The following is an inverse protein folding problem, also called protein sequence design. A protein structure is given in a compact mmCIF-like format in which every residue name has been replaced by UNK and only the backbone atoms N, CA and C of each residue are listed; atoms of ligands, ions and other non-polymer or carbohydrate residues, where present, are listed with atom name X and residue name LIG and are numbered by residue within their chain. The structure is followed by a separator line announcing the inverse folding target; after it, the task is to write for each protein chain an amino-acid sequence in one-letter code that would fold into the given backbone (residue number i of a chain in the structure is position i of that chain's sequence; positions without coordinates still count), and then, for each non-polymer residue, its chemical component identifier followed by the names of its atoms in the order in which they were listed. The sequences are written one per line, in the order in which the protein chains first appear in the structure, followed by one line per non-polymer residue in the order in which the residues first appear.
data_IF_891801155932
#
_entry.id   IF_891801155932
#
_cell.length_a   1.000
_cell.length_b   1.000
_cell.length_c   1.000
_cell.angle_alpha   90.00
_cell.angle_beta   90.00
_cell.angle_gamma   90.00
#
_symmetry.space_group_name_H-M   'P 1'
#
loop_
_entity.id
_entity.type
_entity.pdbx_description
1 polymer ?
#
# COMPACT_ATOMS: atom_id res chain seq x y z
N UNK A 1 -3.27 -4.54 56.29
CA UNK A 1 -2.24 -4.65 55.17
C UNK A 1 -2.03 -5.52 54.29
N UNK A 2 -2.85 -5.15 53.42
CA UNK A 2 -2.44 -5.93 52.24
C UNK A 2 -1.51 -5.68 51.18
N UNK A 3 -0.41 -5.92 51.41
CA UNK A 3 1.02 -5.65 50.65
C UNK A 3 0.74 -6.34 49.57
N UNK A 4 0.02 -6.36 48.15
CA UNK A 4 0.63 -7.47 47.13
C UNK A 4 1.70 -6.75 46.28
N UNK A 5 2.55 -7.84 46.07
CA UNK A 5 4.17 -7.99 45.51
C UNK A 5 3.65 -7.90 44.21
N UNK A 6 2.74 -7.75 43.88
CA UNK A 6 2.14 -7.01 42.40
C UNK A 6 2.71 -5.77 41.19
N UNK A 7 3.01 -5.18 41.06
CA UNK A 7 3.01 -4.20 40.58
C UNK A 7 1.51 -3.51 40.00
N UNK A 8 0.73 -3.16 40.55
CA UNK A 8 -0.25 -3.04 40.83
C UNK A 8 -0.88 -1.84 39.45
N UNK A 9 0.36 -1.43 38.31
CA UNK A 9 0.29 0.02 37.64
C UNK A 9 0.81 -0.60 36.01
N UNK A 10 -0.14 -1.60 35.62
CA UNK A 10 -0.15 -2.84 34.02
C UNK A 10 0.51 -1.09 33.23
N UNK A 11 0.04 -1.53 32.07
CA UNK A 11 0.70 -1.08 30.08
C UNK A 11 -0.41 0.36 30.18
N UNK A 12 -1.69 0.66 30.47
CA UNK A 12 -2.38 1.46 30.74
C UNK A 12 -1.50 2.75 31.38
N UNK A 13 -0.99 2.56 32.56
CA UNK A 13 -0.38 3.89 32.73
C UNK A 13 1.09 4.62 32.38
N UNK A 14 1.44 3.82 31.27
CA UNK A 14 2.23 3.89 30.24
C UNK A 14 1.78 4.83 28.98
N UNK A 15 0.68 3.78 28.96
CA UNK A 15 -0.06 4.09 27.21
C UNK A 15 -0.90 5.44 27.56
N UNK A 16 -1.18 5.76 28.60
CA UNK A 16 -2.15 7.13 29.19
C UNK A 16 -1.53 7.91 29.34
N UNK A 17 -1.26 8.96 28.82
CA UNK A 17 -0.40 9.86 29.56
C UNK A 17 -0.70 11.14 30.69
N UNK A 18 -2.07 11.43 30.47
CA UNK A 18 -3.30 11.89 31.80
C UNK A 18 -3.05 11.07 32.83
N UNK A 19 -2.84 11.97 34.43
CA UNK A 19 -2.23 10.93 35.61
C UNK A 19 -4.11 12.04 36.28
N UNK A 20 -4.52 11.42 37.45
CA UNK A 20 -5.07 11.73 38.22
C UNK A 20 -5.21 13.69 38.53
N UNK A 21 -4.03 14.19 38.82
CA UNK A 21 -4.06 15.39 38.53
C UNK A 21 -4.37 16.07 37.32
N UNK A 22 -4.01 15.61 36.60
CA UNK A 22 -4.42 16.39 35.41
C UNK A 22 -5.87 15.96 35.06
N UNK A 23 -6.28 14.86 35.31
CA UNK A 23 -7.50 14.43 35.45
C UNK A 23 -8.33 15.25 35.66
N UNK A 24 -8.46 15.48 37.10
CA UNK A 24 -9.28 16.42 38.25
C UNK A 24 -9.46 18.19 37.28
N UNK A 25 -7.60 18.77 37.11
CA UNK A 25 -8.06 19.47 36.62
C UNK A 25 -8.71 19.72 34.93
N UNK A 26 -8.30 19.30 33.83
CA UNK A 26 -9.29 19.08 33.15
C UNK A 26 -10.82 18.88 33.61
N UNK A 27 -11.43 18.21 34.00
CA UNK A 27 -12.49 17.89 34.89
C UNK A 27 -13.40 19.29 35.64
N UNK A 28 -12.13 19.95 36.03
CA UNK A 28 -12.66 21.39 36.57
C UNK A 28 -13.30 21.74 35.49
N UNK A 29 -12.22 22.64 34.63
CA UNK A 29 -11.99 23.09 33.55
C UNK A 29 -13.55 22.68 33.10
N UNK A 30 -13.47 21.47 32.34
CA UNK A 30 -14.90 21.41 31.60
C UNK A 30 -16.19 21.22 32.03
N UNK A 31 -16.13 21.86 33.87
CA UNK A 31 -17.67 21.84 34.68
C UNK A 31 -17.98 20.57 34.66
N UNK A 32 -17.19 19.22 34.59
CA UNK A 32 -17.64 18.26 35.37
C UNK A 32 -17.14 17.48 36.48
N UNK A 33 -17.84 16.89 36.94
CA UNK A 33 -17.59 16.43 38.28
C UNK A 33 -16.34 15.04 38.49
N UNK A 34 -16.59 14.50 37.17
CA UNK A 34 -16.48 13.51 36.66
C UNK A 34 -16.16 12.76 35.56
N UNK A 35 -15.10 11.52 35.68
CA UNK A 35 -15.16 11.29 33.95
C UNK A 35 -16.36 10.37 33.94
N UNK A 36 -17.02 10.04 34.80
CA UNK A 36 -18.23 9.17 34.59
C UNK A 36 -19.46 10.41 34.39
N UNK A 37 -19.60 11.32 34.92
CA UNK A 37 -20.54 12.32 34.46
C UNK A 37 -19.73 13.00 32.94
N UNK A 38 -19.04 13.26 32.98
CA UNK A 38 -18.40 13.31 31.23
C UNK A 38 -18.81 12.67 30.54
N UNK A 39 -19.03 11.25 30.65
CA UNK A 39 -19.37 10.09 29.55
C UNK A 39 -20.68 10.13 29.50
N UNK A 40 -22.11 10.13 30.77
CA UNK A 40 -23.31 10.22 30.85
C UNK A 40 -23.25 11.54 29.70
N UNK A 41 -23.50 12.55 29.99
CA UNK A 41 -23.40 13.83 29.47
C UNK A 41 -22.57 13.90 27.83
N UNK A 42 -21.77 13.16 27.24
CA UNK A 42 -21.33 12.92 26.15
C UNK A 42 -22.04 12.21 25.14
N UNK A 43 -22.29 10.59 25.61
CA UNK A 43 -23.00 9.33 25.09
C UNK A 43 -24.46 9.22 25.01
N UNK A 44 -24.93 9.09 24.26
CA UNK A 44 -26.67 9.20 23.88
C UNK A 44 -26.57 7.62 25.24
N UNK A 45 -27.32 7.70 26.20
CA UNK A 45 -27.55 6.77 26.42
C UNK A 45 -28.44 5.38 25.81
N UNK A 46 -29.35 5.72 24.89
CA UNK A 46 -29.25 4.54 23.40
C UNK A 46 -28.69 3.52 23.20
N UNK A 47 -27.47 4.28 22.61
CA UNK A 47 -25.99 3.42 22.35
C UNK A 47 -25.15 3.38 23.44
N UNK A 48 -24.92 3.38 24.43
CA UNK A 48 -24.11 3.23 25.61
C UNK A 48 -23.92 1.87 26.35
N UNK A 49 -23.05 1.08 25.36
CA UNK A 49 -22.88 -0.27 25.95
C UNK A 49 -22.86 0.27 28.15
N UNK A 50 -23.62 -0.79 28.38
CA UNK A 50 -23.78 -1.22 29.65
C UNK A 50 -22.88 -2.38 30.08
N UNK A 51 -22.09 -2.59 31.48
CA UNK A 51 -21.14 -3.40 31.86
C UNK A 51 -19.66 -3.38 31.73
N UNK A 52 -19.08 -4.75 32.21
CA UNK A 52 -17.67 -4.77 31.52
C UNK A 52 -17.89 -5.42 29.92
N UNK A 53 -16.99 -4.96 29.56
CA UNK A 53 -16.22 -5.41 27.93
C UNK A 53 -15.78 -7.57 28.64
N UNK A 54 -16.42 -8.01 27.79
CA UNK A 54 -15.66 -9.68 28.44
C UNK A 54 -14.28 -10.15 27.77
N UNK A 55 -13.97 -9.27 28.89
CA UNK A 55 -12.15 -10.02 27.82
C UNK A 55 -11.61 -10.35 28.83
N UNK A 56 -10.37 -10.93 28.63
CA UNK A 56 -9.03 -11.73 29.82
C UNK A 56 -9.00 -10.65 30.01
N UNK A 57 -8.81 -10.93 31.72
CA UNK A 57 -7.39 -10.07 32.76
C UNK A 57 -6.24 -9.50 32.10
N UNK A 58 -6.23 -8.12 32.00
CA UNK A 58 -5.03 -7.45 31.64
C UNK A 58 -3.57 -7.98 32.44
N UNK A 59 -2.67 -8.24 31.32
CA UNK A 59 -1.57 -8.38 31.55
C UNK A 59 -0.73 -7.53 31.89
N UNK A 60 0.93 -7.54 32.47
CA UNK A 60 1.87 -6.99 32.37
C UNK A 60 3.07 -7.11 31.01
N UNK A 61 3.56 -5.89 30.95
CA UNK A 61 4.00 -5.48 29.45
C UNK A 61 5.15 -7.11 29.15
N UNK A 62 5.89 -7.62 30.03
CA UNK A 62 6.81 -8.69 30.27
C UNK A 62 6.32 -10.16 29.81
N UNK A 63 4.88 -9.97 30.74
CA UNK A 63 4.16 -11.34 30.38
C UNK A 63 3.64 -11.42 29.48
N UNK A 64 3.28 -9.81 28.65
CA UNK A 64 2.91 -9.93 26.90
C UNK A 64 3.71 -10.35 25.70
N UNK A 65 5.19 -10.47 26.43
CA UNK A 65 6.21 -10.56 25.62
C UNK A 65 6.44 -12.04 26.00
N UNK A 66 6.50 -12.63 26.79
CA UNK A 66 6.55 -13.55 27.41
C UNK A 66 5.68 -14.72 26.67
N UNK A 67 4.27 -14.32 26.55
CA UNK A 67 3.14 -14.66 25.84
C UNK A 67 3.31 -14.80 24.05
N UNK A 68 3.59 -13.89 23.75
CA UNK A 68 3.98 -13.65 22.05
C UNK A 68 4.98 -14.21 21.91
N UNK A 69 5.72 -14.57 22.85
CA UNK A 69 7.35 -15.45 22.39
C UNK A 69 6.27 -17.15 22.94
N UNK A 70 6.23 -17.50 23.26
CA UNK A 70 5.44 -18.71 23.32
C UNK A 70 4.27 -19.35 21.84
N UNK A 71 3.47 -17.83 21.29
CA UNK A 71 3.16 -18.65 20.36
C UNK A 71 3.73 -18.32 19.01
N UNK A 72 4.40 -17.50 18.78
CA UNK A 72 5.54 -17.18 18.07
C UNK A 72 6.20 -18.46 17.71
N UNK A 73 6.72 -19.36 18.74
CA UNK A 73 7.67 -20.15 18.61
C UNK A 73 7.11 -21.75 18.20
N UNK A 74 5.51 -21.71 17.80
CA UNK A 74 4.63 -22.53 17.35
C UNK A 74 4.79 -22.14 15.81
N UNK A 75 5.33 -21.22 15.60
CA UNK A 75 5.56 -21.08 13.45
C UNK A 75 7.12 -21.56 13.56
N UNK A 76 6.50 -22.22 12.45
CA UNK A 76 8.07 -23.11 11.59
C UNK A 76 8.09 -22.54 10.58
N UNK A 77 9.80 -21.80 10.47
CA UNK A 77 10.51 -21.31 9.99
C UNK A 77 11.30 -22.04 8.78
N UNK A 78 10.56 -21.74 7.34
CA UNK A 78 11.26 -23.29 6.10
C UNK A 78 11.92 -22.11 5.39
N UNK A 79 12.73 -22.65 4.70
CA UNK A 79 12.87 -21.79 3.25
C UNK A 79 12.19 -22.39 2.58
N UNK A 80 11.08 -21.07 2.25
CA UNK A 80 10.23 -21.20 1.20
C UNK A 80 10.62 -20.68 -0.32
N UNK A 81 10.41 -21.37 -1.39
CA UNK A 81 10.81 -21.02 -2.46
C UNK A 81 9.70 -21.67 -3.60
N UNK A 82 8.60 -20.76 -2.86
CA UNK A 82 7.05 -21.15 -3.68
C UNK A 82 7.26 -20.01 -4.28
N UNK A 83 7.62 -18.67 -4.19
CA UNK A 83 7.70 -17.56 -5.29
C UNK A 83 6.03 -16.98 -5.09
N UNK A 84 5.44 -16.80 -5.85
CA UNK A 84 4.25 -16.07 -5.99
C UNK A 84 4.29 -14.86 -5.17
N UNK A 85 4.64 -13.76 -6.04
CA UNK A 85 5.50 -12.11 -5.36
C UNK A 85 5.67 -12.16 -4.23
N UNK A 86 6.61 -13.27 -3.44
CA UNK A 86 6.92 -13.27 -2.09
C UNK A 86 8.61 -14.08 -2.09
N UNK A 87 9.41 -13.08 -1.98
CA UNK A 87 10.63 -13.75 -1.78
C UNK A 87 11.54 -13.47 -0.62
N UNK A 88 11.94 -14.67 0.22
CA UNK A 88 13.12 -14.40 0.83
C UNK A 88 14.40 -13.03 0.80
N UNK A 89 14.43 -12.56 0.75
CA UNK A 89 15.12 -11.26 1.45
C UNK A 89 15.81 -11.18 2.51
N UNK A 90 17.19 -10.35 2.31
CA UNK A 90 17.67 -9.81 3.92
C UNK A 90 17.76 -8.77 4.11
N UNK A 91 17.02 -8.53 4.80
CA UNK A 91 16.72 -7.11 5.81
C UNK A 91 18.02 -6.31 5.88
N UNK A 92 18.54 -5.03 5.44
CA UNK A 92 20.43 -4.73 6.19
C UNK A 92 19.73 -4.28 7.46
N UNK A 93 20.64 -4.87 8.32
CA UNK A 93 20.50 -4.48 10.16
C UNK A 93 20.82 -2.84 10.25
N UNK A 94 21.37 -2.14 9.08
CA UNK A 94 21.38 -0.90 9.24
C UNK A 94 20.11 -0.32 9.32
N UNK A 95 19.24 -1.00 8.52
CA UNK A 95 17.65 -0.21 8.11
C UNK A 95 16.67 -0.66 8.86
N UNK A 96 17.09 -2.01 9.17
CA UNK A 96 16.44 -2.47 10.27
C UNK A 96 16.13 -1.68 11.52
N UNK A 97 17.60 -1.55 12.02
CA UNK A 97 17.29 -0.91 13.50
C UNK A 97 17.26 0.63 13.18
N UNK A 98 17.82 1.59 12.23
CA UNK A 98 17.32 2.79 12.27
C UNK A 98 16.28 3.24 11.50
N UNK A 99 15.59 2.95 10.98
CA UNK A 99 14.48 2.77 10.22
C UNK A 99 13.13 2.07 11.01
N UNK A 100 13.23 1.03 10.57
CA UNK A 100 12.19 0.25 11.02
C UNK A 100 11.79 0.00 12.63
N UNK A 101 12.42 -0.02 13.51
CA UNK A 101 13.21 -0.53 14.74
C UNK A 101 13.25 1.45 15.60
N UNK A 102 12.86 2.10 14.66
CA UNK A 102 13.13 3.87 15.16
C UNK A 102 11.79 4.44 15.12
N UNK A 103 11.15 4.86 16.30
CA UNK A 103 10.40 5.52 16.53
C UNK A 103 9.90 6.77 15.70
N UNK A 104 11.32 7.76 15.56
CA UNK A 104 11.57 8.56 14.57
C UNK A 104 11.14 8.53 13.19
N UNK A 105 11.44 7.23 12.63
CA UNK A 105 10.54 7.13 11.40
C UNK A 105 8.85 6.52 11.24
N UNK A 106 8.65 5.88 12.50
CA UNK A 106 7.26 5.00 12.33
C UNK A 106 5.97 5.98 12.93
N UNK A 107 6.11 7.04 13.95
CA UNK A 107 5.25 7.44 14.77
C UNK A 107 4.76 8.44 14.05
N UNK A 108 5.19 9.10 13.11
CA UNK A 108 4.82 10.57 12.05
C UNK A 108 3.41 9.66 11.44
N UNK A 109 2.69 10.04 11.02
CA UNK A 109 1.85 10.60 9.46
C UNK A 109 1.97 10.54 8.73
N UNK A 110 0.75 10.80 7.40
CA UNK A 110 1.16 11.37 6.20
C UNK A 110 1.53 12.66 6.00
N UNK A 111 2.77 13.11 4.95
CA UNK A 111 3.21 14.69 5.00
C UNK A 111 2.11 15.93 4.38
N UNK A 112 1.36 15.93 5.60
CA UNK A 112 0.51 16.87 5.32
C UNK A 112 0.63 18.04 5.04
N UNK A 113 1.89 18.44 6.17
CA UNK A 113 3.26 19.65 6.88
C UNK A 113 4.12 19.39 5.82
N UNK A 114 4.64 19.79 4.60
CA UNK A 114 5.63 19.34 4.21
C UNK A 114 6.58 19.70 4.90
N UNK A 115 6.49 20.89 5.19
CA UNK A 115 7.83 21.60 5.93
C UNK A 115 8.57 21.37 6.97
N UNK A 116 8.09 20.12 7.39
CA UNK A 116 8.19 19.76 8.70
C UNK A 116 8.50 18.06 8.65
N UNK A 117 8.23 17.62 7.06
CA UNK A 117 8.10 16.19 6.68
C UNK A 117 9.36 15.85 5.35
N UNK A 118 10.59 17.18 5.58
CA UNK A 118 11.30 16.96 4.03
C UNK A 118 11.64 15.65 4.24
N UNK A 119 12.46 15.31 4.55
CA UNK A 119 13.13 13.81 5.57
C UNK A 119 12.77 12.65 4.57
N UNK A 120 10.98 12.31 5.06
CA UNK A 120 10.48 11.10 4.65
C UNK A 120 9.81 11.58 2.74
N UNK A 121 9.57 12.64 2.82
CA UNK A 121 9.42 13.23 1.43
C UNK A 121 10.38 12.79 0.71
N UNK A 122 11.49 12.64 0.78
CA UNK A 122 12.71 12.91 0.03
C UNK A 122 13.14 11.05 -0.32
N UNK A 123 12.73 10.54 0.93
CA UNK A 123 12.99 9.20 0.75
C UNK A 123 11.54 8.37 0.07
N UNK A 124 10.50 8.94 -0.25
CA UNK A 124 9.34 8.12 -0.93
C UNK A 124 9.88 8.99 -2.79
N UNK A 125 10.22 10.17 -2.84
CA UNK A 125 11.12 10.85 -4.04
C UNK A 125 12.37 9.42 -4.53
N UNK A 126 12.83 9.04 -3.67
CA UNK A 126 13.81 8.46 -3.64
C UNK A 126 13.42 6.77 -4.45
N UNK A 127 11.92 6.48 -3.42
CA UNK A 127 11.38 5.28 -3.87
C UNK A 127 11.14 5.57 -5.16
N UNK A 128 10.11 6.59 -5.76
CA UNK A 128 9.73 7.34 -7.37
C UNK A 128 10.70 6.96 -8.28
N UNK A 129 11.76 7.62 -7.91
CA UNK A 129 12.89 7.63 -8.88
C UNK A 129 13.36 5.92 -9.10
N UNK A 130 13.70 5.31 -7.96
CA UNK A 130 13.94 3.94 -8.15
C UNK A 130 13.06 3.13 -9.35
N UNK A 131 11.60 3.32 -8.76
CA UNK A 131 10.73 2.54 -9.83
C UNK A 131 10.45 3.21 -10.89
N UNK A 132 10.78 3.99 -11.19
CA UNK A 132 10.69 5.28 -12.80
C UNK A 132 12.14 4.54 -13.44
N UNK A 133 13.12 4.41 -13.01
CA UNK A 133 14.64 3.85 -13.26
C UNK A 133 14.43 2.54 -13.60
N UNK A 134 13.92 1.82 -12.78
CA UNK A 134 14.26 0.45 -13.08
C UNK A 134 12.31 -0.45 -13.72
N UNK A 135 11.76 0.65 -14.07
CA UNK A 135 10.37 0.26 -15.03
C UNK A 135 10.65 1.06 -16.31
N UNK A 136 11.41 1.68 -16.58
CA UNK A 136 11.92 2.40 -17.80
C UNK A 136 10.87 3.40 -18.14
N UNK A 137 9.69 3.48 -16.87
CA UNK A 137 8.27 4.74 -17.33
C UNK A 137 8.32 6.09 -16.70
N UNK A 138 7.79 6.77 -17.12
CA UNK A 138 8.09 8.35 -16.88
C UNK A 138 7.21 8.69 -15.37
N UNK A 139 6.40 8.42 -14.43
CA UNK A 139 6.03 8.81 -13.39
C UNK A 139 5.28 7.59 -12.31
N UNK A 140 5.85 7.44 -10.99
CA UNK A 140 5.63 6.76 -9.67
C UNK A 140 4.95 7.09 -9.31
N UNK A 141 4.06 6.84 -8.49
CA UNK A 141 3.68 7.20 -7.28
C UNK A 141 4.04 6.77 -6.24
N UNK A 142 3.97 7.09 -4.90
CA UNK A 142 4.09 6.73 -3.57
C UNK A 142 3.78 5.61 -2.98
N UNK A 143 3.67 4.60 -3.56
CA UNK A 143 3.28 3.59 -3.28
C UNK A 143 1.75 3.11 -3.33
N UNK A 144 1.59 1.91 -3.50
CA UNK A 144 -0.02 1.36 -2.69
C UNK A 144 0.16 -0.08 -2.20
N UNK A 145 -0.92 -0.91 -1.82
CA UNK A 145 -1.30 -1.49 -0.49
C UNK A 145 0.06 -2.96 -0.71
N UNK A 146 -0.13 -3.37 -2.20
CA UNK A 146 -0.15 -4.78 -2.61
C UNK A 146 -0.19 -4.73 -3.76
N UNK A 147 0.63 -6.14 -4.52
CA UNK A 147 0.54 -6.26 -6.04
C UNK A 147 -0.64 -6.11 -6.61
N UNK A 148 -1.38 -7.47 -6.17
CA UNK A 148 -2.76 -8.08 -6.22
C UNK A 148 -3.80 -6.14 -6.15
N UNK A 149 -3.92 -5.37 -5.91
CA UNK A 149 -4.78 -4.34 -5.68
C UNK A 149 -3.63 -3.23 -6.01
N UNK A 150 -2.73 -2.96 -6.71
CA UNK A 150 -1.62 -2.36 -7.94
C UNK A 150 -2.17 -2.52 -9.20
N UNK A 151 -2.31 -3.84 -9.23
CA UNK A 151 -2.69 -4.43 -10.70
C UNK A 151 -4.19 -4.36 -10.87
N UNK A 152 -5.00 -3.93 -10.09
CA UNK A 152 -6.47 -3.50 -10.50
C UNK A 152 -6.91 -1.94 -9.99
N UNK A 153 -5.83 -1.30 -9.96
CA UNK A 153 -6.10 -0.32 -9.89
C UNK A 153 -5.45 0.42 -11.12
N UNK A 154 -4.45 -0.28 -11.58
CA UNK A 154 -4.39 -0.38 -12.96
C UNK A 154 -5.22 -0.83 -14.23
N UNK A 155 -5.92 -1.34 -14.37
CA UNK A 155 -7.26 -1.97 -14.94
C UNK A 155 -7.95 -0.67 -14.73
N UNK A 156 -8.29 0.12 -13.15
CA UNK A 156 -9.44 0.72 -12.93
C UNK A 156 -8.78 2.37 -13.50
N UNK A 157 -7.93 2.58 -13.22
CA UNK A 157 -6.69 3.61 -14.21
C UNK A 157 -7.00 3.53 -15.64
N UNK A 158 -6.73 2.81 -16.26
CA UNK A 158 -7.07 2.66 -17.88
C UNK A 158 -8.76 2.06 -18.36
N UNK A 159 -9.32 1.63 -17.68
CA UNK A 159 -11.04 1.83 -17.60
C UNK A 159 -11.54 3.50 -17.61
N UNK A 160 -10.89 4.32 -16.69
CA UNK A 160 -11.20 5.54 -16.96
C UNK A 160 -10.65 6.12 -17.77
N UNK A 161 -9.67 6.03 -18.74
CA UNK A 161 -9.50 6.73 -19.55
C UNK A 161 -10.24 6.39 -21.02
N UNK A 162 -10.43 5.25 -21.31
CA UNK A 162 -11.59 4.97 -22.26
C UNK A 162 -12.73 5.36 -21.90
N UNK A 163 -13.24 5.31 -23.36
CA UNK A 163 -14.94 5.44 -23.26
C UNK A 163 -15.67 3.55 -24.42
N UNK A 164 -16.86 3.11 -23.23
CA UNK A 164 -17.40 2.18 -24.64
C UNK A 164 -16.26 0.88 -24.42
N UNK A 165 -15.13 0.67 -24.08
CA UNK A 165 -14.79 -0.79 -23.60
C UNK A 165 -14.92 -1.42 -22.87
N UNK A 166 -15.37 -2.44 -22.14
CA UNK A 166 -15.54 -3.02 -21.25
C UNK A 166 -15.02 -4.08 -21.27
N UNK A 167 -14.23 -4.70 -21.78
CA UNK A 167 -13.02 -6.09 -21.70
C UNK A 167 -11.87 -5.87 -21.30
N UNK A 168 -10.97 -6.24 -20.41
CA UNK A 168 -9.77 -6.26 -19.58
C UNK A 168 -9.79 -7.40 -19.97
N UNK A 169 -8.20 -8.14 -20.81
CA UNK A 169 -7.51 -9.34 -20.76
C UNK A 169 -6.60 -9.26 -19.54
N UNK A 170 -6.57 -10.90 -19.40
CA UNK A 170 -5.34 -11.27 -17.97
C UNK A 170 -4.82 -12.42 -18.47
N UNK A 171 -3.20 -12.40 -18.95
CA UNK A 171 -2.54 -13.92 -19.07
C UNK A 171 -3.16 -14.44 -17.90
N UNK A 172 -2.70 -16.26 -17.77
CA UNK A 172 -3.25 -16.65 -16.92
C UNK A 172 -1.70 -16.90 -16.11
N UNK A 173 -0.80 -16.75 -16.56
CA UNK A 173 0.43 -16.74 -16.14
C UNK A 173 0.48 -15.43 -14.96
N UNK A 174 -0.01 -14.90 -14.35
CA UNK A 174 0.10 -13.73 -13.59
C UNK A 174 -0.40 -14.63 -12.53
N UNK A 175 0.26 -14.13 -11.26
CA UNK A 175 0.10 -14.31 -10.04
C UNK A 175 -1.45 -15.05 -9.87
N UNK A 176 -2.07 -16.32 -9.04
CA UNK A 176 -3.32 -16.24 -8.86
C UNK A 176 -4.02 -15.33 -8.14
N UNK A 177 -3.51 -14.66 -7.51
CA UNK A 177 -4.38 -13.43 -5.84
C UNK A 177 -4.39 -12.37 -7.16
N UNK A 178 -3.43 -12.38 -7.60
CA UNK A 178 -3.25 -10.85 -8.67
C UNK A 178 -4.65 -11.03 -9.64
N UNK A 179 -5.02 -12.00 -9.72
CA UNK A 179 -6.19 -12.40 -11.21
C UNK A 179 -7.15 -12.18 -10.53
N UNK A 180 -7.38 -13.46 -9.30
CA UNK A 180 -8.45 -12.65 -8.15
C UNK A 180 -8.97 -11.72 -7.59
N UNK A 181 -8.04 -10.78 -7.33
CA UNK A 181 -8.06 -9.21 -7.00
C UNK A 181 -8.93 -8.42 -8.24
N UNK A 182 -7.79 -8.47 -9.03
CA UNK A 182 -8.29 -7.86 -10.76
C UNK A 182 -10.06 -8.38 -11.02
N UNK A 183 -10.22 -9.66 -10.95
CA UNK A 183 -12.10 -10.19 -11.08
C UNK A 183 -12.34 -9.47 -10.19
N UNK A 184 -12.24 -9.61 -9.09
CA UNK A 184 -12.96 -8.94 -7.70
C UNK A 184 -13.34 -7.48 -7.65
N UNK A 185 -12.29 -6.62 -8.21
CA UNK A 185 -12.61 -5.41 -8.71
C UNK A 185 -12.94 -5.25 -9.46
N UNK A 186 -13.00 -5.96 -10.87
CA UNK A 186 -14.19 -5.50 -12.11
C UNK A 186 -15.42 -6.13 -11.79
N UNK A 187 -15.44 -6.63 -11.13
CA UNK A 187 -17.48 -7.35 -11.06
C UNK A 187 -18.27 -6.19 -10.62
N UNK A 188 -17.97 -5.20 -9.84
CA UNK A 188 -18.86 -4.43 -9.42
C UNK A 188 -18.79 -2.90 -10.21
N UNK A 189 -17.40 -3.37 -11.17
CA UNK A 189 -17.49 -1.88 -12.32
C UNK A 189 -18.43 -2.25 -13.56
N UNK A 190 -18.99 -3.78 -13.84
CA UNK A 190 -19.50 -4.13 -14.95
C UNK A 190 -18.25 -4.47 -15.95
N UNK A 191 -16.94 -4.53 -15.62
CA UNK A 191 -15.56 -4.80 -16.65
C UNK A 191 -15.91 -6.05 -16.49
N UNK A 192 -15.70 -6.80 -17.62
CA UNK A 192 -15.47 -8.18 -17.95
C UNK A 192 -13.86 -8.68 -18.52
N UNK A 193 -13.48 -8.80 -17.67
CA UNK A 193 -12.11 -9.51 -16.84
C UNK A 193 -12.07 -11.13 -17.66
N UNK A 194 -11.22 -11.52 -18.91
CA UNK A 194 -11.09 -12.87 -19.28
C UNK A 194 -9.60 -12.96 -19.41
N UNK A 195 -9.36 -14.26 -18.44
CA UNK A 195 -8.28 -14.51 -18.44
C UNK A 195 -7.79 -16.20 -19.87
N UNK A 196 -6.89 -15.85 -19.78
CA UNK A 196 -6.15 -16.98 -21.25
C UNK A 196 -5.01 -17.02 -21.08
N UNK A 197 -4.48 -17.72 -21.90
CA UNK A 197 -2.95 -18.19 -22.00
C UNK A 197 -2.36 -16.89 -22.72
N UNK A 198 -1.22 -16.46 -22.34
CA UNK A 198 -0.35 -15.60 -22.71
C UNK A 198 -0.53 -15.30 -24.18
N UNK A 199 -0.10 -16.70 -25.21
CA UNK A 199 -0.13 -16.50 -26.55
C UNK A 199 -1.76 -16.62 -27.45
N UNK A 200 -2.53 -16.47 -26.57
CA UNK A 200 -3.96 -16.46 -26.69
C UNK A 200 -4.64 -15.24 -26.90
N UNK A 201 -3.49 -14.05 -26.18
CA UNK A 201 -3.78 -12.44 -25.68
C UNK A 201 -4.04 -11.69 -27.13
N UNK A 202 -3.22 -11.74 -28.19
CA UNK A 202 -3.16 -11.39 -29.36
C UNK A 202 -4.36 -11.38 -30.15
N UNK A 203 -4.48 -12.86 -29.94
CA UNK A 203 -6.23 -13.01 -30.93
C UNK A 203 -7.38 -12.38 -30.82
N UNK A 204 -7.10 -12.78 -28.61
CA UNK A 204 -8.20 -12.14 -28.43
C UNK A 204 -8.43 -10.45 -28.20
N UNK A 205 -7.63 -9.29 -29.02
CA UNK A 205 -7.77 -8.15 -29.09
C UNK A 205 -9.40 -7.64 -30.00
N UNK A 206 -9.58 -6.44 -29.81
CA UNK A 206 -11.14 -6.31 -30.20
C UNK A 206 -11.28 -4.78 -30.25
N UNK A 207 -12.08 -4.06 -30.57
CA UNK A 207 -12.47 -2.80 -30.09
C UNK A 207 -13.33 -2.43 -28.92
N UNK A 208 -13.38 -3.59 -28.49
CA UNK A 208 -13.98 -3.85 -26.43
C UNK A 208 -12.97 -3.87 -26.26
N UNK A 209 -11.50 -4.47 -26.00
CA UNK A 209 -10.47 -4.65 -25.14
C UNK A 209 -9.80 -3.23 -25.04
N UNK A 210 -9.96 -2.88 -23.86
CA UNK A 210 -9.28 -1.66 -23.48
C UNK A 210 -7.87 -1.35 -22.80
N UNK A 211 -7.44 -2.96 -22.34
CA UNK A 211 -6.39 -3.49 -21.98
C UNK A 211 -6.09 -4.37 -21.79
N UNK A 212 -4.62 -4.89 -21.57
CA UNK A 212 -4.41 -6.45 -20.90
C UNK A 212 -3.47 -6.44 -19.84
N UNK A 213 -3.20 -7.80 -19.08
CA UNK A 213 -2.42 -7.43 -17.63
C UNK A 213 -1.19 -8.38 -17.99
N UNK A 214 -0.57 -7.95 -18.09
CA UNK A 214 0.51 -9.96 -18.11
C UNK A 214 1.94 -10.04 -17.24
N UNK A 215 2.19 -10.81 -16.97
CA UNK A 215 3.76 -11.26 -15.77
C UNK A 215 4.57 -11.17 -16.29
N UNK A 216 5.85 -10.18 -15.63
CA UNK A 216 6.84 -10.31 -16.70
C UNK A 216 8.16 -9.97 -14.95
N UNK A 217 9.16 -11.47 -14.97
CA UNK A 217 8.87 -12.71 -15.53
C UNK A 217 7.28 -13.27 -15.10
N UNK A 218 6.80 -14.28 -15.91
CA UNK A 218 5.52 -14.77 -15.43
C UNK A 218 5.54 -15.87 -14.15
N UNK A 219 4.53 -15.93 -13.59
CA UNK A 219 4.13 -16.79 -12.48
C UNK A 219 5.33 -18.26 -12.32
N UNK A 220 5.25 -18.61 -13.19
CA UNK A 220 6.15 -20.08 -13.32
C UNK A 220 7.66 -19.88 -13.90
N UNK A 221 7.95 -18.16 -13.74
CA UNK A 221 9.39 -18.24 -13.88
C UNK A 221 9.90 -17.92 -15.78
N UNK A 222 9.00 -17.59 -16.26
CA UNK A 222 8.88 -17.75 -17.67
C UNK A 222 9.46 -16.28 -18.43
N UNK A 223 10.49 -16.16 -18.80
CA UNK A 223 10.67 -14.58 -19.49
C UNK A 223 10.15 -14.79 -20.56
N UNK A 224 9.12 -13.72 -21.45
CA UNK A 224 8.65 -13.53 -22.59
C UNK A 224 8.95 -12.14 -23.22
N UNK A 225 8.96 -12.21 -24.87
CA UNK A 225 8.99 -11.20 -25.26
C UNK A 225 7.90 -10.62 -25.42
N UNK A 226 7.02 -9.70 -25.01
CA UNK A 226 6.02 -8.97 -25.07
C UNK A 226 5.57 -7.83 -26.30
N UNK A 227 6.79 -7.36 -26.97
CA UNK A 227 7.09 -5.97 -27.58
C UNK A 227 6.15 -6.29 -28.70
N UNK A 228 6.02 -7.27 -29.45
CA UNK A 228 4.80 -8.13 -30.14
C UNK A 228 3.39 -7.74 -29.72
N UNK A 229 2.94 -8.09 -28.35
CA UNK A 229 1.83 -7.89 -28.22
C UNK A 229 1.49 -6.51 -27.82
N UNK A 230 2.43 -6.05 -27.49
CA UNK A 230 1.97 -4.45 -27.17
C UNK A 230 2.10 -3.45 -28.48
N UNK A 231 2.58 -3.39 -29.18
CA UNK A 231 2.10 -3.10 -30.62
C UNK A 231 1.27 -3.66 -31.26
N UNK A 232 0.91 -4.77 -30.93
CA UNK A 232 -0.78 -5.10 -31.47
C UNK A 232 -1.90 -4.59 -30.64
N UNK A 233 -1.56 -4.62 -29.26
CA UNK A 233 -3.00 -3.95 -28.60
C UNK A 233 -2.91 -2.40 -28.44
N UNK A 234 -1.37 -1.88 -28.98
CA UNK A 234 -1.48 -0.58 -29.52
C UNK A 234 -2.54 -0.09 -29.77
N UNK A 235 -2.41 -0.91 -31.35
CA UNK A 235 -3.07 -0.70 -32.50
C UNK A 235 -4.47 -0.55 -32.88
N UNK A 236 -5.04 -2.07 -31.98
CA UNK A 236 -6.33 -2.45 -31.22
C UNK A 236 -6.57 -0.85 -30.38
N UNK A 237 -5.90 0.01 -29.91
CA UNK A 237 -6.66 1.16 -29.22
C UNK A 237 -6.28 0.71 -27.74
N UNK A 238 -5.91 -0.46 -26.91
CA UNK A 238 -5.58 -1.33 -25.62
C UNK A 238 -4.06 -0.48 -25.52
N UNK A 239 -4.33 -0.76 -23.84
CA UNK A 239 -3.15 -0.24 -22.95
C UNK A 239 -2.73 -1.35 -22.43
N UNK A 240 -1.57 -1.82 -22.21
CA UNK A 240 -0.73 -2.72 -21.50
C UNK A 240 -0.01 -2.33 -20.38
N UNK A 241 -0.65 -3.62 -19.38
CA UNK A 241 -0.31 -3.43 -17.87
C UNK A 241 1.17 -4.56 -17.67
N UNK A 242 2.15 -4.04 -17.35
CA UNK A 242 3.19 -5.47 -16.56
C UNK A 242 3.20 -5.60 -15.25
N UNK A 243 2.47 -6.57 -14.31
CA UNK A 243 3.04 -7.00 -13.01
C UNK A 243 4.49 -7.47 -13.22
N UNK A 244 5.32 -6.95 -12.32
CA UNK A 244 6.64 -7.27 -12.52
C UNK A 244 7.60 -7.40 -11.07
N UNK A 245 9.07 -7.92 -11.29
CA UNK A 245 9.74 -7.78 -10.25
C UNK A 245 10.43 -6.76 -10.46
N UNK A 246 11.16 -6.00 -9.52
CA UNK A 246 12.45 -4.81 -9.23
C UNK A 246 13.78 -5.39 -9.62
N UNK A 247 13.94 -6.45 -9.01
CA UNK A 247 14.95 -7.57 -8.99
C UNK A 247 15.48 -8.00 -10.53
N UNK A 248 14.50 -8.24 -10.60
CA UNK A 248 14.28 -9.22 -12.65
C UNK A 248 14.82 -7.76 -13.44
N UNK A 249 14.23 -6.51 -13.14
CA UNK A 249 14.61 -5.56 -13.68
C UNK A 249 15.88 -4.95 -13.90
N UNK A 250 16.86 -5.28 -13.09
CA UNK A 250 18.33 -4.68 -12.84
C UNK A 250 18.79 -5.73 -14.00
N UNK A 251 18.71 -6.97 -14.30
CA UNK A 251 19.20 -7.43 -15.60
C UNK A 251 18.42 -7.67 -17.16
N UNK A 252 16.89 -7.82 -16.91
CA UNK A 252 15.63 -8.12 -17.87
C UNK A 252 15.58 -6.58 -18.27
N UNK A 253 15.17 -6.41 -19.52
CA UNK A 253 14.89 -5.46 -20.65
C UNK A 253 13.55 -4.56 -19.67
N UNK A 254 13.49 -3.53 -19.41
CA UNK A 254 11.86 -2.82 -18.37
C UNK A 254 10.99 -2.53 -19.44
N UNK A 255 9.75 -2.79 -18.62
CA UNK A 255 8.56 -2.75 -19.16
C UNK A 255 8.11 -1.44 -20.22
N UNK A 256 9.05 0.00 -19.66
CA UNK A 256 8.89 0.76 -20.78
C UNK A 256 9.52 1.06 -21.87
N UNK A 257 11.05 -0.12 -22.12
CA UNK A 257 11.45 -0.16 -23.36
C UNK A 257 10.33 -0.92 -24.14
N UNK A 258 9.96 -2.29 -23.65
CA UNK A 258 8.89 -3.28 -24.42
C UNK A 258 7.58 -2.64 -25.00
N UNK A 259 7.31 -1.71 -24.61
CA UNK A 259 6.20 -0.72 -24.64
C UNK A 259 4.99 -1.00 -23.49
N UNK A 260 4.90 -0.88 -22.69
CA UNK A 260 4.33 -1.07 -21.39
C UNK A 260 3.84 0.09 -21.31
N UNK A 261 2.28 0.56 -20.76
CA UNK A 261 1.70 1.70 -20.50
C UNK A 261 1.91 2.01 -18.90
N UNK A 262 1.88 0.79 -18.04
CA UNK A 262 1.80 0.76 -16.48
C UNK A 262 2.64 -0.61 -16.20
N UNK A 263 3.35 -0.26 -15.12
CA UNK A 263 4.42 -1.09 -15.02
C UNK A 263 3.57 -1.27 -13.23
N UNK A 264 3.07 -2.39 -12.65
CA UNK A 264 3.21 -2.56 -11.15
C UNK A 264 4.12 -3.40 -10.37
N UNK A 265 3.92 -3.80 -8.91
CA UNK A 265 4.72 -4.88 -8.15
C UNK A 265 4.64 -4.66 -7.13
N UNK A 266 5.58 -6.32 -6.50
CA UNK A 266 6.03 -5.22 -5.22
C UNK A 266 7.16 -5.13 -4.85
N UNK A 267 7.55 -4.26 -3.95
CA UNK A 267 8.97 -3.93 -3.79
C UNK A 267 9.35 -5.03 -2.66
N UNK A 268 9.08 -5.79 -2.14
CA UNK A 268 9.04 -6.38 -0.75
C UNK A 268 10.74 -7.05 -0.53
N UNK A 269 11.32 -7.75 -2.18
CA UNK A 269 12.38 -8.38 -1.47
C UNK A 269 13.40 -7.16 -1.90
N UNK A 270 13.25 -6.25 -2.15
CA UNK A 270 14.18 -4.99 -1.87
C UNK A 270 14.17 -4.44 -0.50
N UNK A 271 14.51 -5.95 0.21
CA UNK A 271 15.03 -5.67 1.85
C UNK A 271 14.05 -5.81 3.30
N UNK A 272 12.26 -5.45 2.37
CA UNK A 272 11.43 -5.91 3.50
C UNK A 272 10.91 -7.32 3.74
N UNK A 273 10.97 -7.84 5.46
CA UNK A 273 10.84 -9.24 5.68
C UNK A 273 9.32 -9.93 4.80
N UNK A 274 9.39 -11.03 4.86
CA UNK A 274 7.96 -11.59 4.20
C UNK A 274 6.79 -11.52 5.02
N UNK A 275 7.10 -11.20 6.27
CA UNK A 275 5.79 -10.81 6.98
C UNK A 275 4.79 -11.37 7.27
N UNK A 276 4.73 -12.88 6.30
CA UNK A 276 3.38 -13.54 6.93
C UNK A 276 2.26 -12.79 5.33
N UNK A 277 2.95 -12.02 4.56
CA UNK A 277 1.62 -11.47 3.53
C UNK A 277 2.41 -10.09 3.96
N UNK A 278 2.44 -9.38 4.78
CA UNK A 278 2.92 -7.64 4.55
C UNK A 278 3.22 -7.24 5.78
N UNK A 279 3.95 -5.88 6.08
CA UNK A 279 3.67 -5.02 5.06
C UNK A 279 4.30 -4.73 4.10
N UNK A 280 4.05 -4.98 2.83
CA UNK A 280 4.43 -4.06 1.67
C UNK A 280 4.65 -3.45 0.49
N UNK A 281 5.46 -2.21 0.21
CA UNK A 281 4.45 -1.20 -0.55
C UNK A 281 4.83 -2.01 -2.33
N UNK A 282 3.82 -1.99 -2.63
CA UNK A 282 3.34 -2.12 -4.23
C UNK A 282 3.74 -0.56 -4.76
N UNK A 283 4.78 -1.07 -6.23
CA UNK A 283 4.88 0.34 -6.51
C UNK A 283 3.54 0.30 -8.50
N UNK A 284 3.21 1.82 -8.24
CA UNK A 284 2.66 1.62 -9.64
C UNK A 284 3.41 2.59 -10.56
N UNK A 285 3.94 2.95 -11.69
CA UNK A 285 4.47 3.07 -12.51
C UNK A 285 3.66 3.12 -13.74
N UNK A 286 3.86 4.39 -14.88
CA UNK A 286 2.76 5.01 -15.72
C UNK A 286 3.33 5.74 -16.97
N UNK A 287 3.01 5.94 -17.91
CA UNK A 287 3.78 6.82 -19.13
C UNK A 287 2.61 8.75 -18.35
N UNK A 288 3.42 9.43 -18.85
CA UNK A 288 3.34 11.02 -18.10
C UNK A 288 1.59 11.34 -18.13
N UNK A 289 1.50 10.88 -19.54
CA UNK A 289 0.21 11.28 -19.78
C UNK A 289 -1.07 10.46 -18.94
N UNK A 290 -0.90 9.33 -18.61
CA UNK A 290 -1.80 8.95 -17.33
C UNK A 290 -2.05 9.73 -15.86
N UNK A 291 -0.56 10.57 -15.73
CA UNK A 291 -0.22 11.32 -14.36
C UNK A 291 -1.82 12.39 -13.62
N UNK A 292 -2.55 12.40 -14.35
CA UNK A 292 -3.88 12.62 -13.64
C UNK A 292 -4.98 11.49 -13.21
N UNK A 293 -4.90 10.60 -13.04
CA UNK A 293 -5.48 9.07 -13.35
C UNK A 293 -4.95 8.59 -12.18
N UNK A 294 -3.43 9.04 -12.08
CA UNK A 294 -2.56 7.84 -11.09
C UNK A 294 -3.32 7.74 -9.94
N UNK A 295 -3.68 6.59 -8.75
CA UNK A 295 -3.63 6.18 -7.77
C UNK A 295 -2.79 6.84 -6.89
N UNK A 296 -3.32 7.20 -5.85
CA UNK A 296 -2.43 7.49 -4.96
C UNK A 296 -1.96 9.12 -4.31
N UNK A 297 -0.64 8.62 -3.66
CA UNK A 297 0.13 9.99 -3.44
C UNK A 297 0.91 9.94 -4.38
N UNK A 298 1.99 10.88 -4.98
CA UNK A 298 3.34 11.51 -5.41
C UNK A 298 3.99 12.53 -4.95
N UNK A 299 4.91 12.36 -4.44
CA UNK A 299 5.94 13.53 -4.65
C UNK A 299 6.46 14.57 -5.49
N UNK A 300 6.23 15.47 -5.28
CA UNK A 300 6.90 16.50 -6.39
C UNK A 300 7.24 17.62 -5.68
N UNK A 301 9.02 17.84 -6.59
CA UNK A 301 9.68 19.08 -6.64
C UNK A 301 9.14 20.05 -6.69
N UNK A 302 8.80 21.17 -5.87
CA UNK A 302 8.76 22.43 -6.20
C UNK A 302 9.57 23.03 -5.07
N UNK A 303 9.29 25.15 -5.17
CA UNK A 303 9.83 25.94 -4.55
C UNK A 303 9.45 26.21 -3.12
N UNK A 304 10.09 26.68 -2.19
CA UNK A 304 9.95 27.60 -0.88
C UNK A 304 9.57 29.03 -0.99
N UNK A 305 9.73 29.67 -0.21
CA UNK A 305 9.06 31.61 -0.36
C UNK A 305 10.79 32.16 -0.37
N UNK A 306 12.12 30.87 -0.29
CA UNK A 306 13.21 32.04 -0.25
C UNK A 306 13.86 31.37 -1.97
N UNK A 307 12.68 30.67 -2.94
CA UNK A 307 13.61 29.78 -3.57
C UNK A 307 14.06 28.36 -3.80
N UNK A 308 14.54 28.04 -2.65
CA UNK A 308 14.77 27.05 -3.11
C UNK A 308 13.95 25.74 -2.93
N UNK A 309 14.60 24.41 -3.41
CA UNK A 309 13.85 23.38 -4.01
C UNK A 309 13.57 23.07 -2.54
N UNK A 310 12.17 22.13 -2.70
CA UNK A 310 11.42 21.73 -1.81
C UNK A 310 10.29 20.76 -2.02
N UNK A 311 10.27 19.51 -1.31
CA UNK A 311 9.54 18.56 -1.64
C UNK A 311 8.11 18.96 -1.15
N UNK A 312 6.89 18.02 -1.96
CA UNK A 312 5.30 18.38 -1.15
C UNK A 312 4.67 16.88 -1.88
N UNK A 313 3.55 16.84 -1.42
CA UNK A 313 2.81 15.81 -2.39
C UNK A 313 1.89 17.06 -3.20
N UNK A 314 1.92 16.34 -4.86
CA UNK A 314 1.70 17.03 -5.64
C UNK A 314 0.68 16.24 -6.31
N UNK A 315 -0.34 17.07 -7.24
CA UNK A 315 -1.85 16.59 -7.71
C UNK A 315 -2.84 15.86 -6.87
N UNK A 316 -2.71 16.62 -5.68
CA UNK A 316 -3.71 16.11 -4.62
C UNK A 316 -4.96 15.96 -4.88
N UNK A 317 -5.45 16.71 -5.42
CA UNK A 317 -6.99 17.05 -6.63
C UNK A 317 -7.53 15.35 -6.82
N UNK A 318 -6.78 14.24 -7.43
CA UNK A 318 -6.37 13.37 -7.30
C UNK A 318 -7.19 12.64 -6.50
N UNK A 319 -6.80 12.32 -5.11
CA UNK A 319 -7.07 11.80 -3.96
C UNK A 319 -8.67 11.80 -3.14
N UNK A 320 -9.20 11.00 -2.49
CA UNK A 320 -10.48 10.65 -1.67
C UNK A 320 -10.74 12.49 -0.80
N UNK A 321 -9.57 12.84 -0.12
CA UNK A 321 -9.96 13.87 0.94
C UNK A 321 -10.31 14.96 -0.12
N UNK A 322 -10.14 15.26 -0.95
CA UNK A 322 -10.43 16.33 -2.63
C UNK A 322 -11.66 16.02 -3.15
N UNK A 323 -11.83 14.74 -3.82
CA UNK A 323 -12.44 14.57 -5.10
C UNK A 323 -13.48 13.68 -4.59
N UNK A 324 -13.19 12.82 -3.15
CA UNK A 324 -14.09 11.91 -2.63
C UNK A 324 -14.49 10.55 -3.80
N UNK A 325 -15.95 10.89 -3.87
CA UNK A 325 -16.56 9.81 -4.97
C UNK A 325 -16.10 10.00 -6.12
N UNK A 326 -15.21 11.15 -6.72
CA UNK A 326 -14.89 11.46 -7.90
C UNK A 326 -13.30 11.01 -8.02
N UNK A 327 -12.46 10.97 -6.87
CA UNK A 327 -11.16 10.19 -6.62
C UNK A 327 -11.00 9.34 -7.85
N UNK A 328 -9.32 9.48 -8.06
CA UNK A 328 -8.90 7.91 -8.87
C UNK A 328 -8.83 6.59 -8.13
N UNK A 329 -9.00 6.54 -7.11
CA UNK A 329 -8.95 5.73 -6.06
C UNK A 329 -9.45 5.72 -4.20
N UNK A 330 -10.09 5.05 -3.86
CA UNK A 330 -10.44 5.09 -2.31
C UNK A 330 -9.36 5.07 -1.44
N UNK A 331 -8.01 4.89 -1.90
CA UNK A 331 -6.94 4.70 -0.77
C UNK A 331 -6.61 6.22 -0.14
N UNK A 332 -6.25 5.80 1.13
CA UNK A 332 -5.82 6.63 1.86
C UNK A 332 -4.39 6.32 2.93
N UNK A 333 -4.79 5.78 3.81
CA UNK A 333 -3.43 4.81 4.13
C UNK A 333 -2.56 4.28 2.98
N UNK A 334 -1.34 4.35 2.92
CA UNK A 334 -0.79 3.09 1.95
C UNK A 334 0.55 2.91 2.30
N UNK A 335 1.45 2.26 2.15
CA UNK A 335 2.29 1.61 2.64
C UNK A 335 3.92 2.98 2.47
N UNK A 336 4.08 3.37 3.40
CA UNK A 336 5.36 4.64 3.10
C UNK A 336 6.27 4.58 4.14
#
# INVERSE_FOLDING_TARGET
MDRSIEHPKGFRTRHVGSVGRDIDAMLSRVGCESLDTLVQETLPAAIRYEGDLPLPEAVTEPALLSRLRELAARNQVWRNYIGLGYSGTITPGVILRNVMENPGWYTQYTPYQAEIAQGRLEALLNFQTMVIDLTGLEIANASLLDEATAAAEAMTMLYGHHRNRDTFLVAEDCHPQTIAVVETRAAPLGIRVRTMAPGALEDALSDDVFGILVQYPATDGAVRDYSGLARATHEAGGHVVAATDLLALCLLTPPGEWGADVAVGSSQRFGVPMGYGGPHAAFLSCKDEFKRKIPGRIIGVSVDTNGNPALRMALQTREQHIRREKATSNICTAQV
#
